data_IF_870019894646
#
_entry.id   IF_870019894646
#
_cell.length_a   1.000
_cell.length_b   1.000
_cell.length_c   1.000
_cell.angle_alpha   90.00
_cell.angle_beta   90.00
_cell.angle_gamma   90.00
#
_symmetry.space_group_name_H-M   'P 1'
#
loop_
_entity.id
_entity.type
_entity.pdbx_description
1 polymer ?
#
# COMPACT_ATOMS: atom_id res chain seq x y z
N UNK A 1 12.19 12.46 4.14
CA UNK A 1 10.58 12.41 4.42
C UNK A 1 10.64 11.15 3.86
N UNK A 2 8.90 10.47 3.77
CA UNK A 2 8.82 9.60 2.86
C UNK A 2 9.40 9.81 1.57
N UNK A 3 9.56 8.36 0.68
CA UNK A 3 9.59 8.67 -1.02
C UNK A 3 8.59 7.82 -1.63
N UNK A 4 7.87 6.35 -1.15
CA UNK A 4 7.41 5.75 -2.20
C UNK A 4 5.82 5.55 -0.65
N UNK A 5 5.05 5.39 -1.49
CA UNK A 5 4.04 5.28 -0.77
C UNK A 5 2.82 3.97 -1.40
N UNK A 6 2.74 2.85 -0.83
CA UNK A 6 1.91 1.56 -1.03
C UNK A 6 0.43 2.12 -0.60
N UNK A 7 -0.57 1.78 -0.93
CA UNK A 7 -2.07 1.47 -0.40
C UNK A 7 -2.67 0.45 -0.68
N UNK A 8 -2.80 -0.23 0.53
CA UNK A 8 -3.11 -1.86 0.56
C UNK A 8 -5.26 -1.49 0.60
N UNK A 9 -5.24 -0.64 0.72
CA UNK A 9 -6.93 -0.28 1.21
C UNK A 9 -7.43 -0.02 -0.15
N UNK A 10 -8.49 -1.12 -0.69
CA UNK A 10 -9.71 -1.19 -1.58
C UNK A 10 -10.62 0.44 -1.96
N UNK A 11 -10.73 0.69 -2.84
CA UNK A 11 -11.41 2.09 -3.17
C UNK A 11 -13.08 1.63 -2.78
N UNK A 12 -13.41 2.14 -2.31
CA UNK A 12 -15.19 2.21 -1.82
C UNK A 12 -15.11 1.10 -0.16
N UNK A 13 -14.30 1.25 0.24
CA UNK A 13 -14.27 0.30 1.69
C UNK A 13 -14.60 1.37 2.67
N UNK A 14 -14.64 2.74 3.00
CA UNK A 14 -15.12 3.32 3.90
C UNK A 14 -15.93 4.68 3.04
N UNK A 15 -17.02 4.02 2.07
CA UNK A 15 -17.97 4.61 1.36
C UNK A 15 -17.56 6.00 0.71
N UNK A 16 -17.95 7.09 0.80
CA UNK A 16 -18.04 8.15 0.06
C UNK A 16 -16.97 9.25 0.44
N UNK A 17 -16.57 8.76 1.85
CA UNK A 17 -15.61 9.82 2.59
C UNK A 17 -14.34 9.29 2.61
N UNK A 18 -13.99 8.02 2.11
CA UNK A 18 -12.78 7.78 1.52
C UNK A 18 -12.57 8.01 0.18
N UNK A 19 -10.96 8.82 0.04
CA UNK A 19 -10.41 9.40 -0.82
C UNK A 19 -10.21 8.07 -1.73
N UNK A 20 -10.33 8.40 -2.72
CA UNK A 20 -10.07 7.22 -3.97
C UNK A 20 -8.75 7.06 -4.45
N UNK A 21 -8.48 5.70 -4.65
CA UNK A 21 -6.37 5.48 -4.84
C UNK A 21 -6.25 6.63 -5.38
N UNK A 22 -7.02 6.82 -7.23
CA UNK A 22 -6.17 7.51 -7.59
C UNK A 22 -5.74 9.08 -7.41
N UNK A 23 -7.25 9.56 -6.51
CA UNK A 23 -6.81 10.87 -5.66
C UNK A 23 -5.77 10.66 -5.00
N UNK A 24 -5.42 9.46 -3.73
CA UNK A 24 -3.67 9.25 -3.13
C UNK A 24 -3.05 9.84 -4.49
N UNK A 25 -3.07 9.03 -5.08
CA UNK A 25 -1.80 8.34 -6.10
C UNK A 25 -1.31 9.96 -6.57
N UNK A 26 -2.36 10.79 -7.44
CA UNK A 26 -1.91 12.32 -7.71
C UNK A 26 -1.57 12.90 -6.78
N UNK A 27 -1.89 12.98 -5.36
CA UNK A 27 -1.61 13.64 -4.01
C UNK A 27 0.38 13.32 -4.02
N UNK A 28 0.22 11.86 -4.17
CA UNK A 28 1.61 11.49 -3.76
C UNK A 28 2.48 11.90 -4.77
N UNK A 29 2.11 12.23 -5.87
CA UNK A 29 2.81 12.16 -7.22
C UNK A 29 3.20 13.51 -6.99
N UNK A 30 2.19 14.58 -7.00
CA UNK A 30 2.46 15.67 -6.80
C UNK A 30 3.16 16.50 -5.95
N UNK A 31 3.75 15.44 -5.13
CA UNK A 31 4.64 15.77 -3.48
C UNK A 31 5.61 14.69 -4.19
N UNK A 32 6.04 14.58 -5.14
CA UNK A 32 7.55 14.10 -5.48
C UNK A 32 7.55 12.42 -4.76
N UNK A 33 6.90 11.63 -4.51
CA UNK A 33 6.51 10.65 -4.17
C UNK A 33 6.01 9.41 -5.16
N UNK A 34 6.49 8.04 -4.93
CA UNK A 34 6.24 7.19 -5.95
C UNK A 34 5.17 6.35 -5.60
N UNK A 35 4.01 5.74 -5.97
CA UNK A 35 2.79 5.44 -5.83
C UNK A 35 2.06 3.95 -6.31
N UNK A 36 2.13 3.06 -5.23
CA UNK A 36 1.92 1.93 -5.80
C UNK A 36 0.48 0.95 -5.26
N UNK A 37 -0.33 0.73 -5.68
CA UNK A 37 -1.94 0.35 -5.29
C UNK A 37 -2.08 -1.21 -5.72
N UNK A 38 -1.37 -2.08 -4.05
CA UNK A 38 -1.92 -3.08 -4.00
C UNK A 38 -3.09 -3.33 -3.02
N UNK A 39 -4.69 -3.28 -3.26
CA UNK A 39 -5.61 -3.86 -2.86
C UNK A 39 -5.80 -4.73 -2.08
N UNK A 40 -6.06 -4.91 -0.68
CA UNK A 40 -6.36 -6.22 0.07
C UNK A 40 -7.52 -6.34 0.87
N UNK A 41 -8.29 -7.39 0.42
CA UNK A 41 -9.68 -6.99 1.40
C UNK A 41 -9.03 -8.46 2.92
N UNK A 42 -9.83 -7.87 4.06
CA UNK A 42 -9.55 -8.20 5.08
C UNK A 42 -10.06 -9.80 5.04
N UNK A 43 -8.65 -10.66 5.88
CA UNK A 43 -9.18 -12.02 5.70
C UNK A 43 -8.97 -13.03 4.17
N UNK A 44 -8.61 -11.84 3.00
CA UNK A 44 -8.42 -12.92 1.39
C UNK A 44 -7.13 -11.94 1.47
N UNK A 45 -6.50 -12.38 1.88
CA UNK A 45 -4.50 -12.49 1.71
C UNK A 45 -4.29 -13.05 0.43
N UNK A 46 -3.59 -12.78 -0.62
CA UNK A 46 -3.23 -13.32 -1.68
C UNK A 46 -1.97 -13.73 -1.81
N UNK A 47 -0.96 -14.72 -2.19
CA UNK A 47 -0.06 -14.79 -2.68
C UNK A 47 1.24 -13.68 -3.74
N UNK A 48 -0.17 -13.72 -4.58
CA UNK A 48 0.18 -12.25 -5.75
C UNK A 48 0.51 -11.25 -4.45
N UNK A 49 -0.41 -10.71 -3.96
CA UNK A 49 -0.36 -9.22 -3.04
C UNK A 49 1.26 -9.18 -1.93
N UNK A 50 1.21 -9.97 -1.32
CA UNK A 50 2.96 -10.71 -0.65
C UNK A 50 3.81 -10.23 -1.71
N UNK A 51 3.99 -11.43 -2.59
CA UNK A 51 4.85 -10.70 -3.43
C UNK A 51 4.90 -10.00 -4.30
N UNK A 52 4.21 -9.13 -4.54
CA UNK A 52 3.68 -7.67 -4.85
C UNK A 52 4.72 -6.79 -4.09
N UNK A 53 3.95 -6.70 -2.66
CA UNK A 53 4.81 -6.42 -1.71
C UNK A 53 5.70 -6.27 -1.36
N UNK A 54 6.52 -7.63 -1.35
CA UNK A 54 8.03 -7.49 -1.02
C UNK A 54 8.77 -7.02 -2.15
N UNK A 55 8.36 -7.25 -3.81
CA UNK A 55 9.16 -6.93 -4.80
C UNK A 55 9.09 -5.27 -4.67
N UNK A 56 7.72 -3.98 -4.29
CA UNK A 56 7.73 -3.10 -4.14
C UNK A 56 8.48 -2.57 -3.34
N UNK A 57 8.87 -3.52 -2.38
CA UNK A 57 9.68 -3.08 -1.01
C UNK A 57 11.27 -2.88 -1.38
N UNK A 58 11.63 -3.41 -2.03
CA UNK A 58 12.96 -4.32 -2.10
C UNK A 58 13.25 -3.39 -3.47
N UNK A 59 12.29 -3.01 -4.32
CA UNK A 59 12.74 -2.10 -5.28
C UNK A 59 12.79 -0.03 -5.22
N UNK A 60 11.35 -0.03 -3.91
CA UNK A 60 11.43 1.04 -3.75
C UNK A 60 12.49 2.46 -3.26
N UNK A 61 12.30 3.29 -3.75
CA UNK A 61 12.40 4.92 -3.06
C UNK A 61 12.68 4.52 -1.72
N UNK A 62 13.72 4.75 -0.76
CA UNK A 62 13.21 4.80 0.78
C UNK A 62 13.27 5.85 0.87
N UNK A 63 12.45 6.39 2.52
CA UNK A 63 11.82 5.53 3.53
C UNK A 63 10.24 5.26 2.29
N UNK A 64 9.75 4.18 2.87
CA UNK A 64 8.80 3.59 2.54
C UNK A 64 7.40 4.09 3.23
N UNK A 65 6.49 4.23 2.98
CA UNK A 65 5.09 4.09 3.90
C UNK A 65 4.06 3.27 3.54
N UNK A 66 3.90 2.20 3.82
CA UNK A 66 2.51 1.69 3.32
C UNK A 66 1.07 1.70 4.32
N UNK A 67 0.37 1.65 4.10
CA UNK A 67 -0.91 1.78 4.72
C UNK A 67 -2.24 1.37 4.03
N UNK A 68 -3.24 0.89 5.01
CA UNK A 68 -4.81 0.79 4.66
C UNK A 68 -5.45 1.54 5.62
N UNK A 69 -6.79 0.99 6.18
CA UNK A 69 -7.93 1.86 7.05
C UNK A 69 -7.21 1.88 8.14
N UNK A 70 -6.15 0.72 8.72
CA UNK A 70 -5.64 0.70 10.19
C UNK A 70 -4.38 0.58 10.33
N UNK A 71 -3.59 0.19 9.26
CA UNK A 71 -2.39 -0.41 9.61
C UNK A 71 -2.40 -1.86 9.38
N UNK A 72 -3.15 -2.85 9.70
CA UNK A 72 -3.24 -4.22 9.82
C UNK A 72 -2.81 -5.12 8.45
N UNK A 73 -3.56 -4.40 7.76
CA UNK A 73 -3.03 -5.60 6.63
C UNK A 73 -1.76 -5.64 5.96
N UNK A 74 -1.23 -3.90 5.91
CA UNK A 74 -0.09 -3.90 5.26
C UNK A 74 1.24 -4.37 6.63
N UNK A 75 0.65 -4.29 7.63
CA UNK A 75 1.62 -5.16 8.80
C UNK A 75 1.75 -6.30 8.33
N UNK A 76 0.70 -7.12 8.10
CA UNK A 76 0.78 -8.88 7.50
C UNK A 76 1.24 -8.99 6.49
N UNK A 77 1.22 -7.98 5.18
CA UNK A 77 1.70 -8.42 4.03
C UNK A 77 2.84 -8.09 4.38
N UNK A 78 3.56 -7.34 5.19
CA UNK A 78 4.74 -7.20 5.38
C UNK A 78 5.65 -9.03 6.20
N UNK A 79 5.03 -9.00 7.40
CA UNK A 79 5.28 -10.25 8.11
C UNK A 79 5.16 -11.04 6.98
N UNK A 80 4.37 -11.78 6.29
CA UNK A 80 4.66 -12.91 5.06
C UNK A 80 5.61 -12.79 4.51
N UNK A 81 6.05 -11.64 3.48
CA UNK A 81 6.65 -11.30 2.56
C UNK A 81 7.75 -10.83 2.41
N UNK A 82 8.16 -10.22 3.91
CA UNK A 82 9.54 -9.02 4.45
C UNK A 82 10.04 -9.42 5.36
N UNK A 83 10.08 -10.58 5.99
CA UNK A 83 10.67 -11.20 7.19
C UNK A 83 11.36 -12.63 6.54
N UNK A 84 12.66 -12.30 6.62
CA UNK A 84 14.22 -12.92 6.80
C UNK A 84 15.04 -12.51 7.37
#
# INVERSE_FOLDING_TARGET
GIRTVINNRPDGEGGPDQPTSDAIAAAARAAGMDYHYIPVISGQVTQAQVDAMASTVASAKTPVLAFCRSGARSTNLWAMGLQT
#
